data_IF_309679658419
#
_entry.id   IF_309679658419
#
_cell.length_a   1.000
_cell.length_b   1.000
_cell.length_c   1.000
_cell.angle_alpha   90.00
_cell.angle_beta   90.00
_cell.angle_gamma   90.00
#
_symmetry.space_group_name_H-M   'P 1'
#
loop_
_entity.id
_entity.type
_entity.pdbx_description
1 polymer ?
#
# COMPACT_ATOMS: atom_id res chain seq x y z
N UNK A 1 6.05 2.88 26.66
CA UNK A 1 6.21 2.09 24.97
C UNK A 1 4.83 2.17 24.80
N UNK A 2 4.71 2.84 23.79
CA UNK A 2 3.58 3.35 22.94
C UNK A 2 2.89 1.51 22.22
N UNK A 3 1.99 1.87 22.77
CA UNK A 3 1.05 0.28 22.61
C UNK A 3 1.01 0.20 21.24
N UNK A 4 0.69 -1.34 20.61
CA UNK A 4 0.34 -1.30 19.32
C UNK A 4 -1.38 -0.38 19.27
N UNK A 5 -1.17 0.91 18.48
CA UNK A 5 -2.28 1.38 18.45
C UNK A 5 -3.43 1.01 17.44
N UNK A 6 -4.44 0.14 18.27
CA UNK A 6 -4.73 -1.84 17.35
C UNK A 6 -5.58 -1.14 15.91
N UNK A 7 -5.85 -0.02 15.68
CA UNK A 7 -6.48 -0.27 14.04
C UNK A 7 -6.43 1.02 13.60
N UNK A 8 -5.93 1.35 12.53
CA UNK A 8 -5.52 2.89 12.00
C UNK A 8 -5.72 2.52 10.39
N UNK A 9 -6.00 3.84 9.64
CA UNK A 9 -6.19 3.74 8.73
C UNK A 9 -5.23 5.21 7.90
N UNK A 10 -4.64 5.15 7.14
CA UNK A 10 -3.57 6.10 6.79
C UNK A 10 -3.75 6.27 4.99
N UNK A 11 -3.37 7.22 4.71
CA UNK A 11 -3.05 7.57 3.38
C UNK A 11 -1.93 7.91 2.90
N UNK A 12 -1.07 7.72 2.06
CA UNK A 12 0.13 7.74 1.31
C UNK A 12 0.52 7.90 0.48
N UNK A 13 1.40 8.66 0.17
CA UNK A 13 1.80 8.69 -1.70
C UNK A 13 3.23 8.49 -1.89
N UNK A 14 3.19 7.03 -2.35
CA UNK A 14 3.95 6.35 -2.56
C UNK A 14 5.19 7.27 -3.65
N UNK A 15 6.48 7.25 -4.06
CA UNK A 15 7.20 7.49 -4.88
C UNK A 15 7.35 6.20 -5.62
N UNK A 16 7.27 5.73 -6.35
CA UNK A 16 7.45 4.90 -7.44
C UNK A 16 8.44 4.65 -8.21
N UNK A 17 9.01 5.74 -8.81
CA UNK A 17 10.06 6.43 -9.43
C UNK A 17 11.10 6.24 -9.23
N UNK A 18 11.38 6.59 -7.83
CA UNK A 18 12.69 6.22 -7.30
C UNK A 18 12.94 4.88 -7.15
N UNK A 19 11.84 3.95 -6.39
CA UNK A 19 12.11 2.99 -6.19
C UNK A 19 12.05 1.73 -7.32
N UNK A 20 11.88 2.22 -8.13
CA UNK A 20 11.49 1.61 -9.54
C UNK A 20 13.25 2.01 -10.51
N UNK A 21 13.95 2.75 -9.96
CA UNK A 21 14.75 3.41 -10.55
C UNK A 21 16.26 2.12 -11.18
N UNK A 22 15.99 1.89 -12.20
CA UNK A 22 17.27 0.68 -12.92
C UNK A 22 16.86 -0.16 -13.12
N UNK A 23 15.12 -0.64 -12.32
CA UNK A 23 15.24 -1.82 -12.51
C UNK A 23 14.83 -2.58 -14.48
N UNK A 24 14.74 -3.26 -14.86
CA UNK A 24 14.57 -4.21 -15.87
C UNK A 24 13.02 -3.55 -16.41
N UNK A 25 12.26 -3.25 -18.02
CA UNK A 25 11.07 -3.43 -18.12
C UNK A 25 10.13 -4.03 -17.49
N UNK A 26 10.94 -5.26 -18.20
CA UNK A 26 9.83 -6.50 -17.68
C UNK A 26 9.86 -7.00 -16.36
N UNK A 27 10.51 -6.52 -15.20
CA UNK A 27 10.31 -6.75 -14.05
C UNK A 27 9.41 -5.11 -13.38
N UNK A 28 9.55 -4.46 -13.75
CA UNK A 28 9.03 -2.94 -13.16
C UNK A 28 7.17 -3.29 -12.63
N UNK A 29 6.30 -3.47 -13.04
CA UNK A 29 5.44 -3.94 -12.80
C UNK A 29 5.63 -4.64 -11.47
N UNK A 30 6.05 -5.78 -11.42
CA UNK A 30 6.22 -7.15 -10.74
C UNK A 30 6.92 -6.73 -9.34
N UNK A 31 8.25 -5.44 -9.63
CA UNK A 31 8.76 -5.18 -8.44
C UNK A 31 7.81 -3.96 -7.46
N UNK A 32 6.98 -3.30 -8.72
CA UNK A 32 6.18 -2.01 -7.65
C UNK A 32 5.16 -2.91 -6.54
N UNK A 33 4.81 -3.67 -7.02
CA UNK A 33 4.01 -4.68 -6.00
C UNK A 33 4.77 -4.93 -4.94
N UNK A 34 6.05 -6.06 -5.39
CA UNK A 34 6.97 -6.00 -3.49
C UNK A 34 7.27 -4.72 -3.01
N UNK A 35 7.15 -3.96 -3.94
CA UNK A 35 7.71 -2.38 -3.20
C UNK A 35 6.57 -1.81 -2.48
N UNK A 36 5.69 -2.55 -3.02
CA UNK A 36 3.94 -1.21 -1.88
C UNK A 36 3.69 -2.62 -0.43
N UNK A 37 3.98 -3.65 -0.83
CA UNK A 37 4.48 -4.58 0.16
C UNK A 37 5.16 -4.37 1.48
N UNK A 38 6.64 -4.16 0.83
CA UNK A 38 7.63 -3.73 1.65
C UNK A 38 7.17 -2.33 2.34
N UNK A 39 6.75 -1.51 1.77
CA UNK A 39 6.37 -0.14 2.68
C UNK A 39 5.29 -0.39 3.26
N UNK A 40 3.90 -0.77 3.18
CA UNK A 40 2.89 -1.42 4.21
C UNK A 40 3.73 -2.10 5.39
N UNK A 41 4.55 -3.21 4.94
CA UNK A 41 5.22 -3.96 6.16
C UNK A 41 6.25 -2.96 6.99
N UNK A 42 7.08 -2.17 6.37
CA UNK A 42 7.83 -0.99 7.18
C UNK A 42 6.33 0.13 7.92
N UNK A 43 5.84 0.49 7.61
CA UNK A 43 5.16 1.62 8.00
C UNK A 43 3.74 1.14 9.16
N UNK A 44 3.50 0.35 8.60
CA UNK A 44 2.04 -0.46 9.63
C UNK A 44 2.50 -1.56 10.76
N UNK A 45 3.45 -2.13 10.83
CA UNK A 45 4.04 -3.03 11.49
C UNK A 45 3.89 -4.21 11.42
N UNK A 46 2.49 -4.75 10.02
CA UNK A 46 2.20 -6.08 10.06
C UNK A 46 2.96 -6.76 8.68
N UNK A 47 3.17 -7.77 9.43
CA UNK A 47 3.98 -8.86 8.66
C UNK A 47 2.60 -9.73 7.53
N UNK A 48 1.44 -9.66 7.70
CA UNK A 48 0.25 -9.75 6.47
C UNK A 48 -0.30 -8.94 5.93
N UNK A 49 0.30 -8.90 4.79
CA UNK A 49 -0.29 -7.64 4.08
C UNK A 49 -1.19 -8.16 2.62
N UNK A 50 -2.28 -7.73 2.66
CA UNK A 50 -3.65 -8.09 1.79
C UNK A 50 -3.45 -7.02 0.74
N UNK A 51 -3.00 -7.00 -0.78
CA UNK A 51 -3.29 -5.99 -1.67
C UNK A 51 -5.02 -6.26 -2.27
N UNK A 52 -5.37 -4.95 -2.21
CA UNK A 52 -7.36 -4.96 -3.10
C UNK A 52 -6.95 -5.58 -4.90
N UNK A 53 -7.47 -6.21 -5.01
CA UNK A 53 -7.66 -6.31 -6.34
C UNK A 53 -7.49 -4.91 -7.19
N UNK A 54 -8.10 -3.99 -6.91
CA UNK A 54 -8.54 -3.09 -7.80
C UNK A 54 -6.89 -1.82 -7.62
N UNK A 55 -5.92 -2.13 -6.97
CA UNK A 55 -4.50 -2.09 -6.73
C UNK A 55 -4.08 -2.06 -7.32
N UNK A 56 -4.18 -3.62 -7.71
CA UNK A 56 -3.38 -4.45 -8.79
C UNK A 56 -3.23 -3.74 -10.44
N UNK A 57 -5.01 -3.70 -10.18
CA UNK A 57 -5.12 -3.59 -12.25
C UNK A 57 -4.99 -1.82 -12.22
N UNK A 58 -4.56 -0.71 -10.87
CA UNK A 58 -4.19 0.02 -11.25
C UNK A 58 -2.41 0.17 -11.66
N UNK A 59 -2.06 -1.21 -10.72
CA UNK A 59 -0.11 -0.71 -11.05
C UNK A 59 -0.08 -1.45 -12.02
N UNK A 60 -1.17 -1.86 -12.85
CA UNK A 60 -1.11 -2.84 -14.54
C UNK A 60 -1.80 -2.04 -15.58
N UNK A 61 -2.11 -0.86 -15.05
CA UNK A 61 -3.07 0.06 -16.21
C UNK A 61 -2.33 0.11 -17.59
N UNK A 62 -0.81 0.21 -17.74
CA UNK A 62 -0.04 0.72 -18.38
C UNK A 62 0.69 -0.37 -19.15
N UNK A 63 0.35 -1.57 -18.82
CA UNK A 63 1.50 -2.61 -19.07
C UNK A 63 2.54 -2.36 -18.00
N UNK A 64 3.63 -3.78 -18.34
CA UNK A 64 4.63 -3.93 -17.38
C UNK A 64 5.72 -3.27 -17.27
N UNK A 65 5.78 -2.24 -18.28
CA UNK A 65 6.82 -1.01 -18.10
C UNK A 65 6.35 0.27 -17.32
N UNK A 66 5.09 0.38 -17.46
CA UNK A 66 4.02 1.81 -16.82
C UNK A 66 4.12 2.28 -16.25
N UNK A 67 4.53 1.69 -14.87
CA UNK A 67 3.87 2.00 -13.57
C UNK A 67 3.99 3.52 -13.35
N UNK A 68 2.81 3.68 -12.70
CA UNK A 68 2.92 5.13 -12.11
C UNK A 68 3.91 6.13 -11.65
N UNK A 69 4.52 6.72 -11.75
CA UNK A 69 5.08 7.83 -11.01
C UNK A 69 5.05 7.71 -9.28
N UNK A 70 4.23 8.21 -9.09
CA UNK A 70 3.22 8.18 -7.81
C UNK A 70 2.62 7.97 -7.71
N UNK A 71 2.02 7.17 -6.41
CA UNK A 71 0.83 6.17 -6.36
C UNK A 71 -0.03 7.10 -5.10
N UNK A 72 -1.11 6.98 -5.17
CA UNK A 72 -1.81 7.44 -3.98
C UNK A 72 -2.61 5.82 -3.19
N UNK A 73 -2.28 5.52 -2.07
CA UNK A 73 -2.78 4.00 -1.95
C UNK A 73 -3.29 4.61 0.20
N UNK A 74 -4.15 3.73 0.33
CA UNK A 74 -4.69 3.87 1.42
C UNK A 74 -4.05 2.17 1.91
N UNK A 75 -3.65 2.48 3.58
CA UNK A 75 -3.19 1.19 4.04
C UNK A 75 -4.49 1.48 5.14
N UNK A 76 -5.09 0.42 5.42
CA UNK A 76 -6.05 0.37 6.47
C UNK A 76 -5.23 -1.30 7.66
N UNK A 77 -4.85 -0.89 8.66
CA UNK A 77 -4.75 -1.96 9.72
C UNK A 77 -5.56 -2.55 10.63
N UNK A 78 -6.34 -4.04 9.72
CA UNK A 78 -7.12 -4.20 10.68
C UNK A 78 -7.15 -5.89 11.38
N UNK A 79 -7.97 -5.66 12.85
CA UNK A 79 -7.95 -7.14 13.02
C UNK A 79 -8.49 -8.29 12.39
N UNK A 80 -7.91 -9.62 12.64
CA UNK A 80 -7.68 -10.65 11.63
C UNK A 80 -8.59 -11.72 12.96
N UNK A 81 -10.38 -11.77 12.14
CA UNK A 81 -11.24 -12.25 13.09
C UNK A 81 -11.05 -13.81 12.87
N UNK A 82 -9.97 -14.34 11.88
CA UNK A 82 -9.87 -15.76 11.32
C UNK A 82 -9.36 -16.74 12.95
N UNK A 83 -10.14 -17.48 13.58
CA UNK A 83 -9.34 -18.16 14.80
C UNK A 83 -8.07 -18.47 14.42
N UNK A 84 -7.64 -19.22 13.62
CA UNK A 84 -6.33 -19.77 13.31
C UNK A 84 -5.24 -19.10 12.33
N UNK A 85 -4.88 -17.56 12.43
CA UNK A 85 -4.91 -16.61 12.66
C UNK A 85 -3.14 -16.73 12.88
N UNK A 86 -1.99 -16.61 12.10
CA UNK A 86 -0.90 -16.94 12.59
C UNK A 86 -0.56 -15.31 13.17
N UNK A 87 -1.07 -13.82 12.76
CA UNK A 87 -0.85 -12.83 13.21
C UNK A 87 -2.25 -12.37 13.67
N UNK A 88 -2.61 -11.46 14.53
CA UNK A 88 -3.62 -10.85 15.23
C UNK A 88 -4.30 -9.53 14.13
N UNK A 89 -3.18 -8.93 13.55
CA UNK A 89 -3.05 -7.77 12.68
C UNK A 89 -3.26 -7.79 11.01
N UNK A 90 -3.51 -7.58 10.25
CA UNK A 90 -2.98 -7.54 9.15
C UNK A 90 -3.65 -6.16 8.08
N UNK A 91 -2.46 -5.88 7.17
CA UNK A 91 -2.87 -4.65 6.57
C UNK A 91 -3.32 -4.64 5.01
N UNK A 92 -4.70 -4.34 5.10
CA UNK A 92 -5.03 -4.04 3.85
C UNK A 92 -4.85 -2.70 2.91
N UNK A 93 -4.33 -2.85 1.36
CA UNK A 93 -3.37 -1.70 0.82
C UNK A 93 -4.59 -1.81 -0.22
N UNK A 94 -5.20 -0.45 -0.32
CA UNK A 94 -6.08 -0.19 -1.87
C UNK A 94 -5.61 1.27 -2.46
N UNK A 95 -5.73 1.22 -3.77
CA UNK A 95 -5.78 2.30 -4.43
C UNK A 95 -6.71 3.26 -4.42
N UNK A 96 -6.32 4.12 -3.75
CA UNK A 96 -7.21 5.71 -4.14
C UNK A 96 -7.20 6.79 -5.17
N UNK A 97 -7.80 6.86 -5.53
CA UNK A 97 -7.89 7.37 -7.43
C UNK A 97 -8.33 8.55 -6.73
N UNK A 98 -7.87 9.68 -7.16
CA UNK A 98 -7.29 11.36 -6.86
C UNK A 98 -6.77 12.10 -8.11
N UNK A 99 -7.36 13.02 -8.54
CA UNK A 99 -7.09 13.72 -9.88
C UNK A 99 -5.76 14.51 -9.85
N UNK A 100 -5.15 14.80 -8.45
CA UNK A 100 -4.10 15.12 -8.20
C UNK A 100 -3.19 14.56 -7.27
N UNK A 101 -1.97 14.25 -7.26
CA UNK A 101 -1.14 13.09 -6.33
C UNK A 101 0.09 14.01 -5.86
N UNK A 102 0.09 15.44 -6.06
CA UNK A 102 1.24 16.52 -5.73
C UNK A 102 1.15 17.34 -4.76
N UNK A 103 1.26 17.49 -3.15
CA UNK A 103 1.20 18.29 -2.77
C UNK A 103 0.65 17.35 -1.61
N UNK A 104 0.32 16.06 -1.41
CA UNK A 104 -0.73 15.34 -0.99
C UNK A 104 0.53 14.95 0.44
N UNK A 105 -0.24 15.37 1.38
CA UNK A 105 1.02 14.67 2.47
C UNK A 105 0.38 13.37 3.06
N UNK A 106 0.83 12.64 4.58
CA UNK A 106 -0.02 11.77 4.68
C UNK A 106 -0.68 12.00 5.72
N UNK A 107 -2.39 11.41 5.45
CA UNK A 107 -2.94 11.38 6.33
C UNK A 107 -3.90 10.65 7.13
N UNK A 108 -4.09 10.69 8.15
CA UNK A 108 -4.49 9.88 9.20
C UNK A 108 -6.48 9.38 8.91
N UNK A 109 -6.99 8.49 7.86
CA UNK A 109 -8.38 8.61 7.50
C UNK A 109 -9.10 8.04 8.88
N UNK A 110 -9.96 8.47 9.31
CA UNK A 110 -11.07 8.11 10.59
C UNK A 110 -12.22 7.42 9.88
N UNK A 111 -12.00 6.52 9.94
CA UNK A 111 -13.14 5.57 9.33
C UNK A 111 -14.39 6.14 10.18
N UNK A 112 -15.45 7.13 10.23
CA UNK A 112 -16.55 7.25 10.86
C UNK A 112 -17.59 5.84 10.61
N UNK A 113 -17.73 5.12 11.68
CA UNK A 113 -18.29 3.99 12.49
C UNK A 113 -19.93 4.06 11.97
#
# INVERSE_FOLDING_TARGET
MAGLKDVVTREYTINMHKRLHGVSFKKRAPRAVKEIKAFAKLHMGTEDVRLDPSLNKKIWSKGIKGVDYKLRIRISRKRNEEENAKHALYSYVEAVTVPTVKGLQTVVVEEEA
#
